data_IF_405933143325
#
_entry.id   IF_405933143325
#
_cell.length_a   1.000
_cell.length_b   1.000
_cell.length_c   1.000
_cell.angle_alpha   90.00
_cell.angle_beta   90.00
_cell.angle_gamma   90.00
#
_symmetry.space_group_name_H-M   'P 1'
#
loop_
_entity.id
_entity.type
_entity.pdbx_description
1 polymer ?
#
# COMPACT_ATOMS: atom_id res chain seq x y z
N UNK A 1 -5.81 -14.90 7.05
CA UNK A 1 -4.52 -14.41 7.87
C UNK A 1 -3.45 -14.26 6.04
N UNK A 2 -2.98 -13.65 6.19
CA UNK A 2 -2.37 -13.42 4.35
C UNK A 2 -0.74 -13.17 5.20
N UNK A 3 0.12 -14.21 4.01
CA UNK A 3 1.34 -14.08 4.26
C UNK A 3 2.40 -13.07 3.67
N UNK A 4 1.83 -12.52 3.46
CA UNK A 4 2.64 -10.84 3.19
C UNK A 4 2.37 -10.27 4.01
N UNK A 5 1.05 -10.13 5.31
CA UNK A 5 1.11 -9.34 6.58
C UNK A 5 1.82 -10.02 7.65
N UNK A 6 2.51 -10.71 7.45
CA UNK A 6 3.44 -11.91 8.34
C UNK A 6 4.82 -12.07 8.01
N UNK A 7 5.27 -11.26 7.25
CA UNK A 7 6.76 -11.23 6.91
C UNK A 7 7.59 -10.73 7.70
N UNK A 8 7.04 -10.07 8.64
CA UNK A 8 7.87 -9.57 9.94
C UNK A 8 8.63 -8.49 9.72
N UNK A 9 8.46 -7.20 9.16
CA UNK A 9 8.88 -6.09 9.38
C UNK A 9 9.77 -5.53 10.46
N UNK A 10 10.98 -5.40 11.20
CA UNK A 10 11.24 -5.32 12.26
C UNK A 10 11.27 -3.91 12.99
N UNK A 11 10.71 -3.06 12.08
CA UNK A 11 10.69 -1.16 12.12
C UNK A 11 10.07 -1.21 13.84
N UNK A 12 9.22 -1.63 13.78
CA UNK A 12 8.54 -1.63 15.53
C UNK A 12 9.31 -2.10 16.70
N UNK A 13 9.81 -3.58 16.33
CA UNK A 13 10.53 -4.05 17.38
C UNK A 13 11.90 -3.38 17.48
N UNK A 14 13.11 -3.26 16.26
CA UNK A 14 13.64 -1.71 16.70
C UNK A 14 13.28 -0.55 17.20
N UNK A 15 12.19 -0.45 17.41
CA UNK A 15 11.45 1.20 18.07
C UNK A 15 11.42 1.13 19.10
N UNK A 16 10.70 -0.16 19.48
CA UNK A 16 10.60 -0.27 21.22
C UNK A 16 11.93 -0.52 21.93
N UNK A 17 12.85 -1.52 21.15
CA UNK A 17 13.67 -1.45 21.82
C UNK A 17 14.60 -0.37 22.12
N UNK A 18 14.59 0.11 21.09
CA UNK A 18 15.51 1.90 21.27
C UNK A 18 15.02 2.69 22.07
N UNK A 19 13.18 3.28 22.09
CA UNK A 19 12.97 4.36 22.29
C UNK A 19 12.94 3.56 24.35
N UNK A 20 13.27 2.40 24.53
CA UNK A 20 12.67 1.77 25.95
C UNK A 20 14.27 1.88 26.61
N UNK A 21 15.21 1.15 25.82
CA UNK A 21 16.25 1.03 26.53
C UNK A 21 17.45 2.26 26.43
N UNK A 22 17.50 3.15 27.55
CA UNK A 22 18.05 4.04 27.64
C UNK A 22 19.54 3.98 27.61
N UNK A 23 20.16 4.97 27.11
CA UNK A 23 21.76 4.87 27.27
C UNK A 23 22.62 5.07 26.30
N UNK A 24 23.68 6.33 25.99
CA UNK A 24 24.34 6.93 24.90
C UNK A 24 25.89 6.43 25.24
N UNK A 25 26.08 5.55 26.03
CA UNK A 25 26.93 4.88 26.73
C UNK A 25 27.00 3.38 25.56
N UNK A 26 28.57 3.21 25.42
CA UNK A 26 28.96 2.10 24.96
C UNK A 26 28.37 0.69 24.97
N UNK A 27 27.69 0.32 26.42
CA UNK A 27 26.57 -0.42 27.03
C UNK A 27 25.88 -0.56 26.55
N UNK A 28 25.09 0.71 26.27
CA UNK A 28 23.54 0.54 26.12
C UNK A 28 23.56 0.39 24.64
N UNK A 29 24.35 1.04 23.67
CA UNK A 29 24.42 0.77 22.16
C UNK A 29 24.38 -0.64 21.96
N UNK A 30 25.75 -1.26 22.61
CA UNK A 30 25.68 -2.67 22.97
C UNK A 30 24.38 -3.84 23.23
N UNK A 31 23.77 -3.13 24.13
CA UNK A 31 22.69 -4.01 24.45
C UNK A 31 21.74 -3.62 23.23
N UNK A 32 21.33 -2.66 22.94
CA UNK A 32 20.58 -2.36 21.81
C UNK A 32 20.67 -3.24 20.62
N UNK A 33 22.00 -3.35 20.10
CA UNK A 33 22.73 -3.56 18.98
C UNK A 33 22.23 -5.48 19.40
N UNK A 34 22.67 -5.71 20.10
CA UNK A 34 22.72 -7.37 20.57
C UNK A 34 21.27 -7.92 20.29
N UNK A 35 20.64 -7.32 21.19
CA UNK A 35 19.31 -7.10 20.91
C UNK A 35 18.26 -7.71 19.90
N UNK A 36 18.15 -6.79 18.91
CA UNK A 36 18.18 -6.27 17.54
C UNK A 36 18.59 -7.65 16.62
N UNK A 37 20.35 -7.96 16.81
CA UNK A 37 20.54 -8.83 16.28
C UNK A 37 19.88 -10.65 15.99
N UNK A 38 19.89 -10.70 17.64
CA UNK A 38 19.46 -11.90 17.73
C UNK A 38 17.48 -12.36 17.35
N UNK A 39 16.83 -11.40 17.30
CA UNK A 39 15.77 -11.15 17.10
C UNK A 39 15.41 -11.17 15.50
N UNK A 40 16.89 -10.66 14.48
CA UNK A 40 17.02 -10.54 13.39
C UNK A 40 17.57 -12.23 13.00
N UNK A 41 18.78 -12.51 13.94
CA UNK A 41 19.03 -14.02 13.59
C UNK A 41 17.92 -15.25 13.80
N UNK A 42 17.16 -15.21 14.84
CA UNK A 42 15.67 -15.85 14.90
C UNK A 42 15.05 -16.11 13.48
N UNK A 43 14.51 -14.64 12.90
CA UNK A 43 14.23 -14.43 11.09
C UNK A 43 14.78 -14.93 10.14
N UNK A 44 16.22 -14.79 10.37
CA UNK A 44 17.31 -15.59 9.12
C UNK A 44 17.10 -17.38 9.42
N UNK A 45 17.10 -17.36 10.16
CA UNK A 45 17.05 -19.37 10.66
C UNK A 45 15.86 -19.57 9.92
N UNK A 46 14.64 -18.73 10.60
CA UNK A 46 13.26 -19.14 10.30
C UNK A 46 12.97 -19.08 8.99
N UNK A 47 13.43 -17.92 7.94
CA UNK A 47 13.44 -18.51 6.38
C UNK A 47 14.33 -18.67 5.47
N UNK A 48 15.74 -19.37 6.06
CA UNK A 48 16.68 -20.42 5.64
C UNK A 48 15.41 -21.56 5.42
N UNK A 49 14.90 -21.98 7.16
CA UNK A 49 14.23 -23.24 7.12
C UNK A 49 12.76 -23.58 6.08
N UNK A 50 12.43 -22.19 5.54
CA UNK A 50 11.21 -22.03 4.37
C UNK A 50 11.26 -22.01 3.61
N UNK A 51 12.40 -21.09 2.82
CA UNK A 51 12.72 -20.40 1.14
C UNK A 51 14.09 -21.05 1.08
N UNK A 52 14.12 -21.26 -0.26
CA UNK A 52 15.14 -22.31 -1.11
C UNK A 52 16.31 -20.98 -1.13
N UNK A 53 15.59 -19.87 -1.53
CA UNK A 53 16.74 -18.34 -2.01
C UNK A 53 17.68 -18.36 -0.77
N UNK A 54 16.71 -18.30 0.58
CA UNK A 54 17.94 -17.77 2.11
C UNK A 54 18.31 -19.07 2.11
N UNK A 55 18.24 -20.20 1.80
CA UNK A 55 18.63 -21.10 2.47
C UNK A 55 20.23 -21.86 1.31
N UNK A 56 19.95 -21.22 -0.11
CA UNK A 56 21.22 -20.96 -1.08
C UNK A 56 22.40 -20.16 -0.46
N UNK A 57 21.64 -18.76 -0.10
CA UNK A 57 22.63 -17.75 0.45
C UNK A 57 22.64 -18.16 1.79
N UNK A 58 22.55 -18.97 2.63
CA UNK A 58 23.08 -19.32 3.79
C UNK A 58 23.31 -20.61 4.16
N UNK A 59 24.09 -21.53 3.05
CA UNK A 59 24.24 -23.00 3.30
C UNK A 59 24.24 -23.42 5.00
N UNK A 60 25.05 -22.89 5.69
CA UNK A 60 25.87 -23.73 6.86
C UNK A 60 25.64 -22.56 7.98
N UNK A 61 25.63 -23.30 8.99
CA UNK A 61 25.46 -22.16 10.39
C UNK A 61 26.47 -21.29 9.86
N UNK A 62 27.56 -21.54 10.11
CA UNK A 62 28.68 -20.43 9.71
C UNK A 62 28.64 -18.99 8.62
N UNK A 63 27.91 -19.61 7.72
CA UNK A 63 27.82 -18.70 6.92
C UNK A 63 26.73 -17.01 7.47
N UNK A 64 26.19 -17.34 8.65
CA UNK A 64 25.66 -16.29 9.08
C UNK A 64 26.85 -15.51 10.35
N UNK A 65 27.64 -16.27 10.96
CA UNK A 65 29.19 -15.30 11.39
C UNK A 65 29.74 -14.37 10.70
N UNK A 66 29.84 -15.17 8.70
CA UNK A 66 30.53 -14.32 7.42
C UNK A 66 29.31 -12.79 7.60
N UNK A 67 28.22 -13.18 7.79
CA UNK A 67 27.22 -12.10 7.12
C UNK A 67 27.29 -11.11 8.51
N UNK A 68 27.90 -11.34 9.75
CA UNK A 68 27.61 -10.73 11.00
C UNK A 68 26.16 -10.93 11.66
N UNK A 69 25.01 -11.80 11.56
CA UNK A 69 24.00 -11.97 12.28
C UNK A 69 24.60 -12.88 13.74
N UNK A 70 25.81 -13.34 13.82
CA UNK A 70 25.89 -14.46 15.51
C UNK A 70 27.34 -13.98 15.22
N UNK A 71 28.19 -13.95 16.80
CA UNK A 71 29.01 -14.28 16.71
C UNK A 71 29.77 -15.52 16.73
N UNK A 72 31.26 -15.71 16.78
CA UNK A 72 31.86 -17.41 16.60
C UNK A 72 31.40 -17.93 18.20
N UNK A 73 31.76 -17.03 18.98
CA UNK A 73 31.41 -17.69 20.43
C UNK A 73 29.91 -18.29 20.67
N UNK A 74 28.91 -16.31 20.02
CA UNK A 74 27.44 -17.23 20.17
C UNK A 74 27.59 -18.54 19.70
N UNK A 75 27.75 -18.60 18.34
CA UNK A 75 27.61 -20.19 17.25
C UNK A 75 28.18 -21.31 18.36
N UNK A 76 29.22 -21.19 18.66
CA UNK A 76 30.27 -22.47 19.60
C UNK A 76 28.44 -22.86 20.53
N UNK A 77 28.29 -21.88 21.50
CA UNK A 77 27.09 -21.81 22.67
C UNK A 77 25.67 -22.58 21.83
N UNK A 78 25.39 -22.28 20.83
CA UNK A 78 24.01 -22.59 20.15
C UNK A 78 24.39 -23.88 19.29
N UNK A 79 25.07 -24.13 19.18
CA UNK A 79 25.67 -25.41 18.94
C UNK A 79 25.26 -26.75 20.38
N UNK A 80 26.33 -26.50 20.85
CA UNK A 80 26.37 -26.78 22.38
C UNK A 80 24.74 -27.25 23.20
N UNK A 81 23.66 -26.41 22.35
CA UNK A 81 22.40 -26.02 23.21
C UNK A 81 21.66 -27.68 21.84
N UNK A 82 22.52 -27.35 20.43
CA UNK A 82 21.36 -28.18 19.77
C UNK A 82 21.70 -29.73 20.37
N UNK A 83 22.87 -29.74 20.19
CA UNK A 83 23.55 -31.16 20.96
C UNK A 83 22.90 -32.19 21.85
N UNK A 84 22.71 -30.84 23.07
CA UNK A 84 22.59 -31.23 24.24
C UNK A 84 21.00 -31.42 24.21
N UNK A 85 19.98 -30.57 24.25
CA UNK A 85 18.76 -30.68 24.25
C UNK A 85 17.72 -30.91 23.44
N UNK A 86 17.81 -30.82 22.03
CA UNK A 86 16.98 -31.72 21.25
C UNK A 86 17.28 -31.64 19.72
N UNK A 87 17.07 -32.58 18.87
CA UNK A 87 17.17 -32.84 17.41
C UNK A 87 16.19 -31.88 16.68
N UNK A 88 15.54 -31.15 17.52
CA UNK A 88 14.35 -30.50 16.88
C UNK A 88 15.05 -28.99 16.65
N UNK A 89 14.49 -28.25 15.28
CA UNK A 89 14.77 -27.01 15.16
C UNK A 89 14.86 -25.79 16.00
N UNK A 90 16.28 -25.39 16.35
CA UNK A 90 16.15 -24.59 17.95
C UNK A 90 15.57 -22.93 17.08
N UNK A 91 14.81 -22.64 16.45
CA UNK A 91 14.41 -21.40 16.48
C UNK A 91 13.84 -20.24 17.57
N UNK A 92 13.83 -20.94 18.81
CA UNK A 92 13.54 -20.28 20.01
C UNK A 92 14.33 -19.98 20.40
N UNK A 93 15.92 -20.32 20.86
CA UNK A 93 17.56 -19.84 21.13
C UNK A 93 17.81 -18.54 21.16
N UNK A 94 17.46 -18.06 19.27
CA UNK A 94 18.14 -16.50 19.50
C UNK A 94 16.84 -15.84 20.36
N UNK A 95 15.75 -15.78 20.60
CA UNK A 95 14.62 -15.54 21.08
C UNK A 95 14.79 -15.31 22.27
N UNK A 96 14.95 -16.29 23.10
CA UNK A 96 15.14 -16.30 24.27
C UNK A 96 16.49 -15.67 24.80
N UNK A 97 17.73 -15.23 24.38
CA UNK A 97 18.74 -14.37 24.93
C UNK A 97 18.37 -13.32 24.42
N UNK A 98 17.07 -12.57 23.40
CA UNK A 98 16.75 -11.39 23.15
C UNK A 98 16.13 -11.32 24.48
N UNK A 99 15.54 -11.96 25.12
CA UNK A 99 14.17 -11.85 26.55
C UNK A 99 15.57 -11.88 27.43
N UNK A 100 16.77 -12.77 27.69
CA UNK A 100 17.44 -12.61 28.48
C UNK A 100 18.19 -11.03 28.56
N UNK A 101 18.92 -10.64 27.27
CA UNK A 101 19.76 -9.53 27.61
C UNK A 101 18.63 -8.01 27.85
N UNK A 102 16.82 -8.23 27.54
CA UNK A 102 16.23 -6.98 28.22
C UNK A 102 16.05 -7.40 29.49
N UNK A 103 16.15 -8.38 29.68
CA UNK A 103 16.33 -8.68 31.39
C UNK A 103 17.18 -8.10 32.07
N UNK A 104 18.51 -8.75 31.68
CA UNK A 104 19.64 -7.74 32.00
C UNK A 104 19.43 -6.67 31.88
N UNK A 105 19.01 -5.82 30.66
CA UNK A 105 18.94 -4.31 31.02
C UNK A 105 17.87 -3.69 32.06
N UNK A 106 17.32 -4.74 32.53
CA UNK A 106 16.64 -4.19 33.62
C UNK A 106 17.23 -4.12 34.59
N UNK A 107 17.85 -5.20 35.23
CA UNK A 107 19.05 -5.45 36.18
C UNK A 107 20.04 -4.42 36.24
N UNK A 108 20.21 -3.86 35.18
CA UNK A 108 21.23 -2.57 34.96
C UNK A 108 20.32 -1.41 34.99
N UNK A 109 18.99 -1.10 35.51
CA UNK A 109 18.28 0.07 35.63
C UNK A 109 17.47 0.46 34.84
N UNK A 110 18.39 -0.22 33.28
CA UNK A 110 18.61 0.89 31.79
C UNK A 110 16.81 1.03 30.92
N UNK A 111 16.18 0.16 31.95
CA UNK A 111 14.74 0.12 30.93
C UNK A 111 13.51 -0.01 32.48
N UNK A 112 12.49 0.77 31.59
CA UNK A 112 11.49 0.35 33.31
C UNK A 112 10.96 -0.91 32.85
N UNK A 113 10.22 -1.55 34.03
CA UNK A 113 9.12 -2.18 33.93
C UNK A 113 8.12 -2.13 32.81
N UNK A 114 7.67 -1.46 32.85
CA UNK A 114 6.08 -1.41 31.81
C UNK A 114 6.71 -1.05 30.56
N UNK A 115 8.27 -0.76 29.96
CA UNK A 115 9.27 -0.69 28.88
C UNK A 115 9.30 -2.05 28.43
N UNK A 116 10.04 -3.11 29.51
CA UNK A 116 10.37 -4.57 29.25
C UNK A 116 9.11 -5.07 28.64
N UNK A 117 7.60 -5.17 29.61
CA UNK A 117 6.69 -5.66 29.32
C UNK A 117 6.18 -5.33 27.84
N UNK A 118 6.42 -4.29 27.83
CA UNK A 118 6.11 -3.82 26.30
C UNK A 118 6.96 -4.59 24.75
N UNK A 119 8.31 -4.36 25.04
CA UNK A 119 9.52 -5.11 24.40
C UNK A 119 8.89 -6.66 24.29
N UNK A 120 8.64 -7.28 25.60
CA UNK A 120 8.25 -8.98 25.41
C UNK A 120 7.22 -8.77 24.41
N UNK A 121 6.47 -8.55 24.64
CA UNK A 121 5.07 -8.11 23.90
C UNK A 121 5.43 -8.15 22.43
N UNK A 122 6.15 -7.46 21.88
CA UNK A 122 6.88 -7.11 21.08
C UNK A 122 7.09 -8.15 20.02
N UNK A 123 8.22 -8.93 21.05
CA UNK A 123 8.99 -10.46 20.38
C UNK A 123 8.00 -11.12 20.30
N UNK A 124 7.10 -11.29 21.33
CA UNK A 124 5.92 -12.37 20.83
C UNK A 124 5.16 -12.46 19.81
N UNK A 125 4.94 -11.08 19.55
CA UNK A 125 4.11 -10.74 18.26
C UNK A 125 4.92 -11.06 16.79
N UNK A 126 6.50 -10.41 16.87
CA UNK A 126 7.31 -10.32 15.76
C UNK A 126 7.29 -12.27 15.90
N UNK A 127 7.58 -12.95 16.91
CA UNK A 127 7.30 -14.47 16.50
C UNK A 127 6.30 -15.11 16.00
N UNK A 128 5.11 -14.56 16.49
CA UNK A 128 3.85 -15.07 15.85
C UNK A 128 3.65 -15.05 14.66
N UNK A 129 4.55 -13.73 13.89
CA UNK A 129 4.27 -13.46 12.41
C UNK A 129 5.01 -14.46 12.09
N UNK A 130 6.56 -14.71 12.16
CA UNK A 130 7.19 -15.56 11.26
C UNK A 130 7.15 -17.09 11.74
N UNK A 131 6.07 -17.61 13.06
CA UNK A 131 5.51 -18.36 13.41
C UNK A 131 4.47 -19.30 12.46
N UNK A 132 3.35 -17.86 12.06
CA UNK A 132 2.31 -18.02 10.80
C UNK A 132 3.04 -18.37 9.80
N UNK A 133 3.63 -17.92 9.35
CA UNK A 133 4.76 -18.16 7.85
C UNK A 133 5.37 -19.97 8.00
N UNK A 134 6.03 -20.03 9.25
CA UNK A 134 6.57 -21.25 9.67
C UNK A 134 5.04 -21.92 9.24
N UNK A 135 4.00 -22.07 9.82
CA UNK A 135 2.75 -23.00 9.75
C UNK A 135 2.18 -23.08 8.40
N UNK A 136 2.36 -22.42 7.58
CA UNK A 136 1.89 -22.08 6.01
C UNK A 136 2.70 -23.31 4.99
N UNK A 137 4.26 -23.26 5.73
CA UNK A 137 4.92 -24.32 5.09
C UNK A 137 4.46 -25.76 5.80
N UNK A 138 4.41 -25.61 6.80
CA UNK A 138 4.50 -27.40 8.02
C UNK A 138 3.05 -28.04 7.39
N UNK A 139 2.37 -27.35 7.05
CA UNK A 139 0.99 -27.01 6.55
C UNK A 139 0.39 -27.29 5.61
N UNK A 140 0.88 -27.60 3.92
CA UNK A 140 0.74 -27.34 2.93
C UNK A 140 -0.56 -27.82 2.49
N UNK A 141 -1.50 -27.13 1.32
CA UNK A 141 -2.70 -27.39 0.93
C UNK A 141 -2.06 -28.97 0.76
N UNK A 142 -3.61 -30.03 0.91
CA UNK A 142 -3.67 -31.26 0.70
C UNK A 142 -3.43 -31.47 -0.67
N UNK A 143 -2.88 -32.70 -0.96
CA UNK A 143 -1.71 -32.64 -2.46
C UNK A 143 -3.04 -33.03 -3.31
N UNK A 144 -4.11 -34.05 -2.90
CA UNK A 144 -5.40 -34.67 -2.93
C UNK A 144 -5.99 -33.29 -4.44
N UNK A 145 -6.28 -31.72 -3.54
CA UNK A 145 -6.84 -31.20 -3.90
C UNK A 145 -6.27 -30.02 -5.39
N UNK A 146 -4.94 -29.86 -4.89
CA UNK A 146 -4.29 -29.82 -6.36
C UNK A 146 -4.13 -30.63 -7.61
N UNK A 147 -3.97 -31.80 -7.02
CA UNK A 147 -3.72 -32.99 -8.28
C UNK A 147 -4.74 -33.13 -8.77
N UNK A 148 -5.86 -32.99 -8.38
CA UNK A 148 -7.48 -32.86 -8.60
C UNK A 148 -7.76 -31.72 -9.59
N UNK A 149 -7.49 -30.55 -8.94
CA UNK A 149 -7.65 -29.27 -10.34
C UNK A 149 -6.93 -30.12 -11.58
N UNK A 150 -5.73 -29.66 -11.18
CA UNK A 150 -4.30 -30.50 -12.48
C UNK A 150 -4.97 -31.14 -13.10
N UNK A 151 -5.55 -32.53 -12.70
CA UNK A 151 -6.47 -33.84 -13.44
C UNK A 151 -7.35 -33.09 -14.52
N UNK A 152 -8.26 -32.25 -13.65
CA UNK A 152 -9.49 -32.15 -14.39
C UNK A 152 -9.04 -30.82 -15.46
N UNK A 153 -8.31 -29.98 -15.61
CA UNK A 153 -8.27 -29.25 -16.67
C UNK A 153 -7.63 -29.89 -17.63
N UNK A 154 -6.41 -30.73 -17.29
CA UNK A 154 -5.82 -31.23 -18.66
C UNK A 154 -6.79 -32.74 -18.73
N UNK A 155 -7.47 -32.96 -18.61
CA UNK A 155 -8.36 -33.38 -19.08
C UNK A 155 -9.62 -33.48 -19.92
N UNK A 156 -10.17 -31.90 -19.42
CA UNK A 156 -10.92 -31.42 -20.25
C UNK A 156 -10.01 -30.71 -21.38
N UNK A 157 -8.86 -30.55 -21.34
CA UNK A 157 -8.22 -30.37 -22.83
C UNK A 157 -8.21 -31.57 -23.34
N UNK A 158 -7.89 -32.80 -23.13
CA UNK A 158 -7.55 -34.22 -23.98
C UNK A 158 -8.71 -34.16 -24.85
N UNK A 159 -10.47 -33.73 -24.07
CA UNK A 159 -11.50 -34.19 -24.78
C UNK A 159 -11.37 -33.24 -26.03
N UNK A 160 -11.21 -31.87 -25.43
CA UNK A 160 -10.85 -30.74 -26.36
C UNK A 160 -10.62 -31.07 -27.71
N UNK A 161 -9.17 -31.73 -27.32
CA UNK A 161 -8.16 -32.17 -28.06
C UNK A 161 -8.63 -33.37 -28.99
N UNK A 162 -9.31 -33.97 -28.74
CA UNK A 162 -10.20 -34.73 -29.54
C UNK A 162 -11.40 -34.49 -30.20
N UNK A 163 -12.71 -33.80 -29.50
CA UNK A 163 -13.55 -33.33 -29.94
C UNK A 163 -13.89 -32.17 -30.91
N UNK A 164 -13.11 -31.37 -30.53
CA UNK A 164 -13.15 -29.48 -31.58
C UNK A 164 -11.53 -30.09 -32.79
N UNK A 165 -11.43 -30.84 -33.25
CA UNK A 165 -11.15 -31.38 -34.29
C UNK A 165 -12.08 -31.10 -35.11
N UNK A 166 -11.82 -30.42 -36.64
CA UNK A 166 -12.29 -30.03 -37.67
C UNK A 166 -12.33 -31.55 -38.79
N UNK A 167 -13.37 -32.29 -38.26
CA UNK A 167 -13.64 -33.47 -39.31
C UNK A 167 -14.04 -32.93 -40.82
N UNK A 168 -13.94 -33.38 -41.50
CA UNK A 168 -14.59 -33.62 -42.93
C UNK A 168 -16.11 -33.50 -43.27
N UNK A 169 -17.11 -32.67 -43.68
CA UNK A 169 -17.97 -32.36 -43.67
C UNK A 169 -18.67 -33.55 -43.84
N UNK A 170 -20.04 -34.28 -42.92
CA UNK A 170 -20.64 -35.36 -43.17
C UNK A 170 -21.33 -34.98 -44.19
N UNK A 171 -21.69 -36.15 -45.25
CA UNK A 171 -22.57 -35.66 -46.71
C UNK A 171 -23.93 -35.46 -46.18
N UNK A 172 -24.55 -35.79 -44.87
CA UNK A 172 -25.64 -35.20 -44.38
C UNK A 172 -25.69 -33.68 -44.75
N UNK A 173 -27.02 -33.17 -45.10
CA UNK A 173 -27.35 -31.60 -45.76
C UNK A 173 -27.59 -30.91 -44.69
N UNK A 174 -28.08 -31.04 -43.11
CA UNK A 174 -27.95 -30.28 -42.27
C UNK A 174 -27.14 -30.26 -41.14
N UNK A 175 -26.06 -30.59 -41.55
CA UNK A 175 -25.09 -30.18 -40.44
C UNK A 175 -24.23 -28.94 -41.22
N UNK A 176 -24.60 -28.00 -40.55
CA UNK A 176 -24.15 -27.02 -40.71
C UNK A 176 -22.87 -25.93 -40.03
N UNK A 177 -21.53 -26.95 -40.91
CA UNK A 177 -20.70 -26.05 -40.30
C UNK A 177 -19.69 -25.76 -41.10
N UNK A 178 -20.07 -24.32 -41.58
CA UNK A 178 -19.77 -23.46 -42.32
C UNK A 178 -18.43 -22.45 -42.26
N UNK A 179 -17.49 -22.84 -41.32
CA UNK A 179 -16.55 -22.20 -40.64
C UNK A 179 -15.49 -22.96 -40.39
N UNK A 180 -15.16 -23.76 -41.09
CA UNK A 180 -13.85 -24.54 -41.25
C UNK A 180 -12.88 -23.82 -41.02
N UNK A 181 -12.50 -23.10 -39.97
CA UNK A 181 -10.86 -22.49 -39.34
C UNK A 181 -9.99 -23.75 -38.99
N UNK A 182 -9.42 -23.37 -39.83
CA UNK A 182 -7.93 -25.10 -39.73
C UNK A 182 -7.37 -24.56 -38.51
N UNK A 183 -7.25 -23.27 -37.78
CA UNK A 183 -6.36 -22.97 -36.22
C UNK A 183 -8.04 -22.47 -35.52
N UNK A 184 -8.00 -23.38 -34.46
CA UNK A 184 -9.17 -23.65 -33.61
C UNK A 184 -9.38 -22.10 -32.59
N UNK A 185 -8.93 -21.19 -32.97
CA UNK A 185 -8.73 -20.15 -32.33
C UNK A 185 -9.97 -19.95 -31.00
N UNK A 186 -11.25 -20.58 -31.21
CA UNK A 186 -11.71 -20.31 -29.81
C UNK A 186 -11.38 -20.91 -28.55
N UNK A 187 -11.06 -22.20 -28.96
CA UNK A 187 -10.38 -23.59 -28.49
C UNK A 187 -9.15 -22.93 -27.35
N UNK A 188 -8.03 -22.09 -28.53
CA UNK A 188 -6.69 -21.31 -28.07
C UNK A 188 -6.91 -20.13 -27.04
N UNK A 189 -8.13 -19.19 -26.97
CA UNK A 189 -8.66 -18.14 -25.97
C UNK A 189 -9.01 -18.75 -24.90
N UNK A 190 -9.56 -20.26 -24.78
CA UNK A 190 -10.04 -21.26 -23.87
C UNK A 190 -9.07 -21.87 -22.91
N UNK A 191 -7.84 -22.23 -23.79
CA UNK A 191 -6.55 -22.93 -23.51
C UNK A 191 -5.83 -22.42 -22.40
N UNK A 192 -6.05 -20.87 -23.21
CA UNK A 192 -5.35 -19.89 -22.26
C UNK A 192 -5.69 -19.02 -21.34
N UNK A 193 -7.40 -19.46 -20.84
CA UNK A 193 -8.27 -18.99 -19.94
C UNK A 193 -7.86 -19.54 -19.25
N UNK A 194 -8.27 -20.90 -18.94
CA UNK A 194 -8.16 -22.29 -17.96
C UNK A 194 -6.64 -22.43 -17.54
N UNK A 195 -5.91 -22.68 -18.31
CA UNK A 195 -4.42 -22.73 -18.12
C UNK A 195 -3.46 -21.44 -17.35
N UNK A 196 -4.19 -20.46 -18.12
CA UNK A 196 -3.18 -19.34 -17.18
C UNK A 196 -3.50 -19.25 -15.73
N UNK A 197 -5.65 -19.56 -15.73
CA UNK A 197 -5.47 -19.81 -14.11
C UNK A 197 -5.26 -20.57 -13.46
N UNK A 198 -5.17 -21.54 -13.98
CA UNK A 198 -4.51 -22.81 -13.13
C UNK A 198 -2.66 -22.67 -12.82
N UNK A 199 -2.04 -21.80 -13.76
CA UNK A 199 -0.78 -21.30 -13.53
C UNK A 199 -0.65 -20.02 -12.70
N UNK A 200 -1.65 -19.64 -12.43
CA UNK A 200 -1.32 -18.50 -11.47
C UNK A 200 -1.54 -19.00 -10.03
N UNK A 201 -2.54 -20.23 -9.83
CA UNK A 201 -2.42 -21.07 -8.86
C UNK A 201 -1.56 -21.96 -8.10
N UNK A 202 -0.58 -22.15 -9.18
CA UNK A 202 0.31 -22.84 -9.11
C UNK A 202 2.00 -22.16 -8.87
N UNK A 203 1.71 -20.83 -9.13
CA UNK A 203 2.86 -19.84 -9.05
C UNK A 203 3.05 -18.90 -7.61
N UNK A 204 1.28 -18.89 -7.48
CA UNK A 204 0.91 -18.85 -5.63
C UNK A 204 0.67 -19.81 -4.72
N UNK A 205 1.20 -20.57 -5.13
CA UNK A 205 1.16 -22.00 -4.10
C UNK A 205 2.46 -21.92 -3.05
N UNK A 206 3.80 -21.60 -3.50
CA UNK A 206 4.78 -21.18 -2.64
C UNK A 206 5.31 -19.41 -3.21
N UNK A 207 4.70 -18.64 -2.02
CA UNK A 207 5.51 -17.23 -2.89
C UNK A 207 6.61 -16.73 -2.47
N UNK A 208 7.21 -17.54 -1.34
CA UNK A 208 8.79 -17.68 -0.95
C UNK A 208 10.08 -18.63 -1.59
N UNK A 209 9.67 -18.62 -2.63
CA UNK A 209 10.30 -19.30 -3.87
C UNK A 209 11.73 -18.23 -4.56
N UNK A 210 11.71 -19.00 -5.95
CA UNK A 210 13.14 -18.15 -6.85
C UNK A 210 11.92 -17.59 -7.90
N UNK A 211 11.06 -17.46 -8.28
CA UNK A 211 9.89 -17.07 -9.25
C UNK A 211 9.66 -15.75 -9.31
N UNK A 212 9.60 -14.64 -10.09
CA UNK A 212 9.98 -13.45 -10.76
C UNK A 212 8.79 -13.02 -10.16
N UNK A 213 7.95 -13.22 -9.38
CA UNK A 213 6.42 -12.86 -8.63
C UNK A 213 6.50 -13.32 -7.15
N UNK A 214 8.09 -13.74 -6.53
CA UNK A 214 7.94 -14.05 -4.76
C UNK A 214 8.06 -12.99 -4.66
N UNK A 215 7.53 -13.23 -3.28
CA UNK A 215 8.55 -12.66 -2.36
C UNK A 215 10.18 -12.15 -1.90
N UNK A 216 10.53 -11.10 -2.33
CA UNK A 216 11.87 -10.81 -2.14
C UNK A 216 12.58 -10.84 -0.63
N UNK A 217 12.90 -11.97 -0.54
CA UNK A 217 13.09 -12.43 0.73
C UNK A 217 14.55 -11.62 1.34
N UNK A 218 15.40 -12.10 0.37
CA UNK A 218 16.84 -11.55 0.30
C UNK A 218 16.80 -10.06 0.93
N UNK A 219 16.20 -9.08 0.02
CA UNK A 219 16.30 -8.21 0.21
C UNK A 219 15.62 -7.51 1.61
N UNK A 220 14.71 -8.21 2.42
CA UNK A 220 13.67 -8.05 3.05
C UNK A 220 14.66 -8.26 4.24
N UNK A 221 15.81 -9.34 4.42
CA UNK A 221 16.39 -9.26 5.27
C UNK A 221 17.59 -8.46 5.18
N UNK A 222 17.91 -8.07 4.41
CA UNK A 222 19.29 -7.26 4.04
C UNK A 222 18.73 -5.67 4.51
N UNK A 223 17.81 -5.22 4.21
CA UNK A 223 17.23 -3.93 4.65
C UNK A 223 16.81 -3.95 6.45
N UNK A 224 15.95 -5.15 6.61
CA UNK A 224 15.59 -5.59 8.65
C UNK A 224 17.01 -5.25 8.56
N UNK A 225 18.22 -5.87 8.28
CA UNK A 225 19.43 -5.76 9.24
C UNK A 225 20.16 -4.20 9.26
N UNK A 226 19.90 -3.46 8.16
CA UNK A 226 20.41 -2.48 7.92
C UNK A 226 19.65 -1.01 8.78
N UNK A 227 18.14 -1.40 9.33
CA UNK A 227 17.43 -0.51 9.17
C UNK A 227 17.62 -1.11 10.70
N UNK A 228 17.48 -1.82 11.33
CA UNK A 228 17.45 -2.19 13.33
C UNK A 228 19.15 -1.61 13.73
N UNK A 229 20.30 -1.84 13.06
CA UNK A 229 21.79 -1.41 12.87
C UNK A 229 21.81 0.10 12.86
N UNK A 230 21.13 0.71 12.13
CA UNK A 230 20.79 2.04 12.46
C UNK A 230 20.00 2.61 13.40
N UNK A 231 18.82 2.17 13.95
CA UNK A 231 18.11 2.75 14.63
C UNK A 231 18.73 2.16 16.02
N UNK A 232 19.61 1.61 16.40
CA UNK A 232 20.34 1.07 16.97
C UNK A 232 21.35 2.27 17.75
N UNK A 233 22.04 2.83 16.64
CA UNK A 233 23.25 3.65 17.18
C UNK A 233 22.56 4.97 17.58
N UNK A 234 23.21 6.13 17.18
CA UNK A 234 23.06 7.70 17.45
C UNK A 234 21.89 7.85 16.72
N UNK A 235 20.33 8.26 17.71
CA UNK A 235 18.90 8.69 16.67
C UNK A 235 18.39 10.05 17.59
N UNK A 236 19.30 11.24 18.33
CA UNK A 236 18.83 11.83 18.87
C UNK A 236 18.04 13.08 17.96
N UNK A 237 16.68 12.99 18.35
CA UNK A 237 16.13 14.19 17.96
C UNK A 237 16.55 15.19 18.12
N UNK A 238 16.37 16.01 16.75
CA UNK A 238 16.76 17.46 16.53
C UNK A 238 16.32 18.60 17.58
N UNK A 239 17.10 19.24 17.53
CA UNK A 239 16.88 20.21 18.76
C UNK A 239 15.37 20.99 18.78
N UNK A 240 14.54 21.35 19.59
CA UNK A 240 13.06 21.72 19.10
C UNK A 240 13.23 22.69 18.82
N UNK A 241 12.48 23.61 17.97
CA UNK A 241 12.59 24.53 17.70
C UNK A 241 10.97 24.90 17.38
N UNK A 242 10.43 26.25 17.32
CA UNK A 242 8.86 27.01 16.93
C UNK A 242 8.40 26.37 15.31
N UNK A 243 7.46 25.91 15.15
CA UNK A 243 7.06 25.20 14.39
C UNK A 243 6.63 26.86 13.07
N UNK A 244 6.63 26.81 12.01
CA UNK A 244 6.07 28.06 11.27
C UNK A 244 4.99 28.53 11.13
N UNK A 245 4.11 27.76 12.46
CA UNK A 245 2.71 28.20 12.48
C UNK A 245 2.09 28.74 13.76
N UNK A 246 3.17 28.60 14.16
CA UNK A 246 3.44 28.99 16.11
C UNK A 246 2.68 29.75 16.22
N UNK A 247 2.96 31.10 15.84
CA UNK A 247 2.16 32.18 16.33
C UNK A 247 0.65 32.40 15.41
N UNK A 248 0.34 31.34 14.85
CA UNK A 248 -1.04 31.76 13.78
C UNK A 248 -2.23 30.74 14.86
N UNK A 249 -3.28 31.19 14.84
CA UNK A 249 -4.18 30.46 15.75
C UNK A 249 -4.87 29.00 14.05
N UNK A 250 -4.20 29.21 13.07
CA UNK A 250 -4.49 28.30 11.79
C UNK A 250 -4.01 27.82 10.91
N UNK A 251 -3.42 26.42 11.29
CA UNK A 251 -2.45 26.49 9.72
C UNK A 251 -3.12 25.66 8.70
N UNK A 252 -2.91 26.35 7.72
CA UNK A 252 -3.07 26.46 6.16
C UNK A 252 -1.95 26.01 5.30
N UNK A 253 -2.42 24.69 5.11
CA UNK A 253 -1.74 23.59 3.88
C UNK A 253 -1.63 24.57 2.61
N UNK A 254 -0.12 24.61 2.88
CA UNK A 254 0.33 25.06 1.16
C UNK A 254 0.18 23.68 0.19
N UNK A 255 -0.41 24.16 -1.28
CA UNK A 255 -0.36 22.97 -2.01
C UNK A 255 0.92 23.99 -3.49
N UNK A 256 1.36 22.85 -4.03
CA UNK A 256 1.58 23.08 -5.25
C UNK A 256 0.93 24.16 -6.65
N UNK A 257 1.45 24.40 -7.13
CA UNK A 257 1.04 25.09 -8.29
C UNK A 257 0.08 24.28 -9.29
N UNK A 258 0.61 22.66 -9.25
CA UNK A 258 0.07 22.01 -10.15
C UNK A 258 -1.13 21.41 -9.53
N UNK A 259 -1.45 21.33 -8.01
CA UNK A 259 -2.59 20.58 -7.57
C UNK A 259 -3.31 21.42 -6.49
N UNK A 260 -2.79 22.54 -6.77
CA UNK A 260 -4.11 23.60 -6.27
C UNK A 260 -5.62 23.46 -6.71
N UNK A 261 -6.11 22.86 -7.98
CA UNK A 261 -7.19 23.18 -8.40
C UNK A 261 -7.82 21.31 -8.76
N UNK A 262 -7.37 21.01 -7.95
CA UNK A 262 -7.47 19.42 -7.29
C UNK A 262 -8.40 19.71 -6.57
N UNK A 263 -9.93 18.72 -6.69
CA UNK A 263 -10.74 18.58 -5.69
C UNK A 263 -10.48 17.71 -4.57
N UNK A 264 -11.18 18.92 -3.69
CA UNK A 264 -10.88 18.31 -1.95
C UNK A 264 -12.74 17.81 -1.64
N UNK A 265 -12.39 16.57 -1.41
CA UNK A 265 -13.90 15.76 -0.82
C UNK A 265 -13.55 15.80 0.66
N UNK A 266 -13.49 16.17 1.40
CA UNK A 266 -13.59 16.60 2.86
C UNK A 266 -14.47 15.87 3.50
N UNK A 267 -14.18 14.99 4.47
CA UNK A 267 -14.99 14.31 5.37
C UNK A 267 -16.22 15.08 6.37
N UNK A 268 -16.81 15.66 5.80
CA UNK A 268 -18.24 16.49 6.65
C UNK A 268 -19.35 15.55 6.48
N UNK A 269 -19.64 14.78 6.19
CA UNK A 269 -20.64 13.49 6.43
C UNK A 269 -22.00 14.01 5.82
N UNK A 270 -22.33 12.42 4.95
CA UNK A 270 -23.77 12.81 3.78
C UNK A 270 -24.56 13.92 4.17
N UNK A 271 -25.56 13.57 5.63
CA UNK A 271 -26.38 14.30 6.36
C UNK A 271 -26.09 15.85 6.48
N UNK A 272 -24.67 16.46 6.38
CA UNK A 272 -24.85 17.51 7.03
C UNK A 272 -23.83 18.20 5.36
N UNK A 273 -23.99 17.34 4.20
CA UNK A 273 -24.10 18.13 3.00
C UNK A 273 -25.17 18.25 2.45
N UNK A 274 -26.30 17.66 3.06
CA UNK A 274 -27.53 17.54 2.67
C UNK A 274 -28.10 19.14 3.03
N UNK A 275 -27.34 19.10 4.58
CA UNK A 275 -28.22 20.84 5.32
C UNK A 275 -27.49 22.03 4.86
N UNK A 276 -26.13 21.71 3.95
CA UNK A 276 -25.37 22.92 2.88
C UNK A 276 -25.82 22.93 1.86
N UNK A 277 -26.86 22.08 1.22
CA UNK A 277 -27.48 22.06 -0.33
C UNK A 277 -29.07 22.63 0.24
N UNK A 278 -28.88 23.34 1.17
CA UNK A 278 -30.55 24.06 1.36
C UNK A 278 -31.43 23.53 1.93
N UNK A 279 -31.00 22.09 2.42
CA UNK A 279 -32.42 21.36 3.78
C UNK A 279 -32.29 22.06 4.96
N UNK A 280 -32.96 23.75 5.05
CA UNK A 280 -33.12 23.90 6.41
C UNK A 280 -34.29 23.46 6.67
N UNK A 281 -34.36 22.80 7.63
CA UNK A 281 -35.73 22.51 8.81
C UNK A 281 -36.24 24.05 9.44
N UNK A 282 -37.20 24.44 8.64
CA UNK A 282 -37.80 25.68 8.87
C UNK A 282 -38.69 25.47 9.95
N UNK A 283 -38.06 25.43 11.20
CA UNK A 283 -38.87 26.02 12.22
C UNK A 283 -38.96 25.05 13.58
N UNK A 284 -39.17 25.69 14.71
CA UNK A 284 -38.79 25.53 15.95
C UNK A 284 -38.44 24.06 16.21
N UNK A 285 -37.41 23.22 16.79
CA UNK A 285 -36.80 21.93 16.86
C UNK A 285 -37.55 21.78 18.09
N UNK A 286 -38.75 20.99 18.24
CA UNK A 286 -38.79 20.89 20.29
C UNK A 286 -38.26 19.28 20.07
N UNK A 287 -36.95 19.06 20.60
CA UNK A 287 -36.57 17.88 21.14
C UNK A 287 -37.85 17.26 22.20
N UNK A 288 -38.94 15.82 21.22
CA UNK A 288 -39.34 15.18 22.83
C UNK A 288 -38.61 14.08 22.81
N UNK A 289 -38.86 13.22 24.23
CA UNK A 289 -38.47 12.06 24.15
C UNK A 289 -39.43 10.88 23.85
N UNK A 290 -38.52 10.15 23.16
CA UNK A 290 -38.83 8.82 22.34
C UNK A 290 -40.15 8.38 23.26
N UNK A 291 -40.98 8.26 23.06
CA UNK A 291 -41.40 7.09 23.88
C UNK A 291 -41.22 5.78 23.38
N UNK A 292 -40.69 4.61 24.14
CA UNK A 292 -40.21 3.68 24.33
C UNK A 292 -41.19 2.50 23.78
N UNK A 293 -41.96 2.35 22.48
CA UNK A 293 -42.43 1.66 21.98
C UNK A 293 -41.37 0.89 20.89
N UNK A 294 -40.28 0.43 21.42
CA UNK A 294 -39.43 -0.50 20.30
C UNK A 294 -39.95 -2.09 20.71
N UNK A 295 -41.79 -2.34 20.13
CA UNK A 295 -41.55 -3.07 19.42
C UNK A 295 -40.60 -3.38 18.55
N UNK A 296 -39.83 -4.95 18.66
CA UNK A 296 -39.01 -5.81 17.82
C UNK A 296 -40.37 -6.33 16.88
N UNK A 297 -40.35 -5.84 15.60
CA UNK A 297 -40.35 -6.18 14.99
C UNK A 297 -40.43 -7.20 14.70
N UNK A 298 -40.68 -9.38 14.99
CA UNK A 298 -40.16 -10.12 14.57
C UNK A 298 -40.18 -10.44 13.39
N UNK A 299 -40.93 -9.67 12.40
CA UNK A 299 -41.14 -9.53 10.90
C UNK A 299 -40.22 -10.03 9.94
N UNK A 300 -38.88 -9.13 10.64
CA UNK A 300 -38.01 -8.64 10.24
C UNK A 300 -36.86 -9.56 10.00
N UNK A 301 -36.73 -10.84 10.64
CA UNK A 301 -35.87 -11.83 10.88
C UNK A 301 -35.57 -12.78 9.53
N UNK A 302 -37.04 -12.93 8.79
CA UNK A 302 -37.08 -13.28 7.91
C UNK A 302 -36.89 -12.51 5.84
N UNK A 303 -36.59 -11.31 6.64
CA UNK A 303 -35.88 -10.69 4.79
C UNK A 303 -34.54 -10.65 4.31
N UNK A 304 -34.16 -12.11 4.46
CA UNK A 304 -32.91 -11.97 3.47
C UNK A 304 -32.79 -12.10 1.60
N UNK A 305 -33.92 -12.18 1.25
CA UNK A 305 -34.38 -12.48 -0.44
C UNK A 305 -34.82 -10.72 -0.71
N UNK A 306 -34.00 -9.36 0.07
CA UNK A 306 -34.35 -8.67 -0.87
C UNK A 306 -33.08 -7.69 -1.21
N UNK A 307 -31.85 -7.99 -0.77
CA UNK A 307 -30.67 -7.71 -0.93
C UNK A 307 -30.35 -7.62 -2.62
N UNK A 308 -31.68 -8.36 -3.75
CA UNK A 308 -31.39 -8.16 -5.19
C UNK A 308 -31.30 -6.68 -5.45
N UNK A 309 -32.61 -6.52 -4.77
CA UNK A 309 -33.58 -4.98 -5.58
C UNK A 309 -32.42 -3.76 -5.36
N UNK A 310 -31.80 -3.71 -3.80
CA UNK A 310 -31.21 -2.38 -3.78
C UNK A 310 -29.73 -2.45 -4.33
N UNK A 311 -29.30 -3.39 -5.13
CA UNK A 311 -27.85 -3.63 -5.74
C UNK A 311 -27.76 -2.97 -7.07
N UNK A 312 -29.41 -3.13 -7.87
CA UNK A 312 -29.57 -2.74 -9.10
C UNK A 312 -30.07 -1.29 -9.28
N UNK A 313 -30.93 -1.03 -8.69
CA UNK A 313 -30.98 0.85 -7.89
C UNK A 313 -30.20 1.59 -8.01
N UNK A 314 -28.85 0.84 -6.79
CA UNK A 314 -28.03 1.53 -6.49
C UNK A 314 -26.57 1.79 -7.85
N UNK A 315 -27.01 0.52 -8.38
CA UNK A 315 -25.88 0.37 -10.04
C UNK A 315 -26.59 1.45 -11.23
N UNK A 316 -27.74 1.82 -10.98
CA UNK A 316 -28.84 2.14 -11.84
C UNK A 316 -28.25 4.23 -11.05
N UNK A 317 -28.44 4.17 -10.25
CA UNK A 317 -27.83 5.88 -9.96
C UNK A 317 -26.57 6.05 -9.92
N UNK A 318 -25.69 4.67 -10.07
CA UNK A 318 -24.40 5.03 -10.54
C UNK A 318 -24.11 5.26 -11.79
N UNK A 319 -24.65 4.94 -12.61
CA UNK A 319 -24.85 4.66 -14.38
C UNK A 319 -25.71 6.10 -14.48
N UNK A 320 -26.17 6.64 -13.91
CA UNK A 320 -26.99 7.96 -14.30
C UNK A 320 -25.51 9.41 -14.11
N UNK A 321 -25.19 8.75 -12.64
CA UNK A 321 -23.59 10.04 -12.43
C UNK A 321 -22.93 9.88 -13.23
N UNK A 322 -22.42 8.45 -14.13
CA UNK A 322 -21.16 8.72 -14.86
C UNK A 322 -21.87 9.22 -16.19
N UNK A 323 -23.32 9.15 -16.76
CA UNK A 323 -23.54 9.94 -17.65
C UNK A 323 -23.83 11.44 -17.46
N UNK A 324 -24.21 11.88 -16.76
CA UNK A 324 -23.98 13.28 -16.24
C UNK A 324 -22.13 14.09 -16.29
N UNK A 325 -21.64 13.35 -15.69
CA UNK A 325 -19.66 13.66 -15.60
C UNK A 325 -20.27 13.97 -17.24
N UNK A 326 -19.98 13.20 -18.20
CA UNK A 326 -19.78 12.83 -19.69
C UNK A 326 -20.24 14.35 -20.08
N UNK A 327 -21.50 14.80 -20.10
CA UNK A 327 -22.34 15.46 -20.17
C UNK A 327 -21.34 16.81 -19.96
N UNK A 328 -20.95 17.22 -18.67
CA UNK A 328 -19.94 18.06 -18.00
C UNK A 328 -18.56 18.10 -18.56
N UNK A 329 -17.89 17.17 -18.90
CA UNK A 329 -16.86 17.17 -19.85
C UNK A 329 -16.73 17.74 -20.90
N UNK A 330 -17.83 17.03 -22.47
CA UNK A 330 -18.31 17.30 -23.23
C UNK A 330 -18.38 19.25 -23.48
N UNK A 331 -19.21 19.73 -22.56
CA UNK A 331 -19.68 20.87 -22.32
C UNK A 331 -18.19 22.26 -21.90
N UNK A 332 -17.33 21.03 -21.02
CA UNK A 332 -15.92 21.78 -20.71
C UNK A 332 -14.83 22.05 -22.29
N UNK A 333 -15.08 21.03 -22.95
CA UNK A 333 -14.65 20.16 -23.87
C UNK A 333 -14.82 21.57 -25.15
N UNK A 334 -16.06 21.77 -25.36
CA UNK A 334 -16.80 22.73 -26.22
C UNK A 334 -16.61 24.18 -26.00
N UNK A 335 -16.24 24.37 -24.34
CA UNK A 335 -15.67 25.68 -23.86
C UNK A 335 -13.91 26.29 -24.50
N UNK A 336 -13.22 25.15 -24.15
CA UNK A 336 -12.40 25.25 -24.42
C UNK A 336 -11.79 25.22 -25.74
N UNK A 337 -12.80 24.59 -26.71
CA UNK A 337 -12.12 24.99 -28.47
C UNK A 337 -12.54 26.18 -28.30
N UNK A 338 -13.68 27.33 -27.86
CA UNK A 338 -14.12 28.19 -28.15
C UNK A 338 -13.16 29.28 -27.85
N UNK A 339 -12.61 29.25 -26.87
CA UNK A 339 -11.33 30.12 -26.47
C UNK A 339 -10.50 29.48 -27.03
N UNK A 340 -9.71 28.48 -27.14
CA UNK A 340 -8.81 28.60 -28.08
C UNK A 340 -9.07 28.80 -29.70
N UNK A 341 -10.23 29.06 -30.44
CA UNK A 341 -10.12 29.79 -31.32
C UNK A 341 -10.76 31.32 -30.84
N UNK A 342 -10.51 31.36 -29.92
CA UNK A 342 -10.48 33.26 -29.81
C UNK A 342 -9.21 33.86 -29.31
N UNK A 343 -8.63 32.56 -28.71
CA UNK A 343 -6.81 32.88 -28.57
C UNK A 343 -6.09 33.03 -30.08
N UNK A 344 -6.28 32.14 -30.93
CA UNK A 344 -6.06 32.31 -32.06
C UNK A 344 -6.26 32.90 -33.24
N UNK A 345 -7.53 33.61 -32.80
CA UNK A 345 -8.05 35.07 -33.53
C UNK A 345 -7.25 36.30 -32.86
N UNK A 346 -7.04 36.57 -31.63
CA UNK A 346 -6.02 37.19 -31.20
C UNK A 346 -4.67 37.18 -31.58
N UNK A 347 -4.00 36.46 -31.85
CA UNK A 347 -2.34 35.73 -32.35
C UNK A 347 -2.13 36.49 -33.84
N UNK A 348 -3.59 36.29 -34.51
CA UNK A 348 -3.53 36.91 -36.30
C UNK A 348 -3.10 38.74 -36.28
N UNK A 349 -3.57 39.45 -35.09
CA UNK A 349 -2.47 41.00 -34.66
C UNK A 349 -1.47 41.29 -34.61
N UNK A 350 -0.40 40.34 -34.48
CA UNK A 350 0.96 40.41 -34.23
C UNK A 350 1.86 40.13 -35.44
N UNK A 351 2.53 40.92 -36.26
CA UNK A 351 3.41 41.22 -36.81
C UNK A 351 5.04 40.80 -36.21
N UNK A 352 5.68 39.65 -36.47
CA UNK A 352 6.77 39.23 -35.87
C UNK A 352 8.02 40.25 -36.62
N UNK A 353 9.13 40.47 -36.13
CA UNK A 353 10.34 41.24 -36.62
C UNK A 353 11.75 40.12 -36.46
N UNK A 354 12.43 39.70 -37.80
CA UNK A 354 13.45 39.07 -38.00
C UNK A 354 15.03 39.73 -37.26
N UNK A 355 15.31 38.64 -36.63
CA UNK A 355 16.93 37.66 -37.06
C UNK A 355 17.05 37.11 -36.03
N UNK A 356 17.31 35.67 -36.60
CA UNK A 356 18.81 34.92 -37.23
C UNK A 356 19.77 34.45 -35.88
N UNK A 357 19.22 32.82 -35.88
CA UNK A 357 20.82 32.03 -35.23
C UNK A 357 22.04 32.74 -35.09
N UNK A 358 22.13 32.33 -34.03
CA UNK A 358 23.61 31.37 -33.60
C UNK A 358 24.38 30.29 -32.65
N UNK A 359 23.99 29.17 -33.07
CA UNK A 359 24.73 27.82 -32.38
C UNK A 359 25.95 27.91 -31.78
N UNK A 360 26.52 27.62 -30.69
CA UNK A 360 27.78 27.25 -29.90
C UNK A 360 27.14 26.41 -29.10
N UNK A 361 27.78 24.81 -29.10
CA UNK A 361 27.57 24.08 -28.08
C UNK A 361 29.15 24.21 -26.82
N UNK A 362 28.87 23.71 -25.76
CA UNK A 362 29.92 23.44 -24.69
C UNK A 362 29.16 23.04 -23.48
N UNK A 363 29.68 21.98 -23.03
CA UNK A 363 29.74 20.94 -21.50
C UNK A 363 28.73 20.72 -21.03
N UNK A 364 28.64 19.32 -21.18
CA UNK A 364 27.65 18.80 -20.60
C UNK A 364 28.74 18.35 -19.46
N UNK A 365 28.25 19.40 -17.97
CA UNK A 365 29.07 18.55 -16.50
C UNK A 365 27.43 18.68 -15.63
N UNK A 366 27.90 18.11 -15.31
CA UNK A 366 27.19 17.54 -13.66
C UNK A 366 26.13 18.06 -12.95
N UNK A 367 24.32 17.94 -13.33
CA UNK A 367 23.58 18.42 -12.76
C UNK A 367 23.30 18.08 -11.84
N UNK A 368 23.68 18.84 -10.26
CA UNK A 368 22.99 18.97 -8.96
C UNK A 368 21.46 19.20 -9.41
N UNK A 369 20.09 18.48 -9.03
CA UNK A 369 19.11 18.96 -8.76
C UNK A 369 18.70 19.54 -7.42
N UNK A 370 19.36 20.67 -7.43
CA UNK A 370 18.70 21.85 -6.48
C UNK A 370 16.98 22.16 -7.02
N UNK A 371 16.44 21.12 -6.60
CA UNK A 371 15.27 21.96 -6.67
C UNK A 371 14.83 23.08 -5.62
N UNK A 372 15.33 24.12 -5.80
CA UNK A 372 14.48 25.53 -4.50
C UNK A 372 13.72 25.09 -4.35
N UNK A 373 12.87 25.04 -3.38
CA UNK A 373 11.36 25.13 -3.32
C UNK A 373 11.30 26.68 -2.86
N UNK A 374 10.60 27.47 -3.50
CA UNK A 374 10.72 29.55 -2.93
C UNK A 374 9.09 29.65 -2.38
N UNK A 375 9.19 29.55 -1.12
CA UNK A 375 7.86 30.44 -0.33
C UNK A 375 7.83 31.59 -1.25
N UNK A 376 6.82 31.85 -1.84
CA UNK A 376 6.29 33.36 -2.40
C UNK A 376 5.82 33.68 -0.55
N UNK A 377 6.36 34.96 -0.16
CA UNK A 377 5.91 35.93 0.91
C UNK A 377 4.78 36.56 0.14
N UNK A 378 3.57 36.83 1.20
CA UNK A 378 2.34 37.67 0.61
C UNK A 378 1.87 37.11 -0.58
N UNK A 379 0.57 36.16 -0.71
CA UNK A 379 -0.39 36.64 -1.42
C UNK A 379 -1.97 37.44 -0.32
N UNK A 380 -1.40 38.34 -0.58
CA UNK A 380 -2.97 39.50 -0.10
C UNK A 380 -4.02 39.24 -0.66
N UNK A 381 -5.31 38.80 0.02
CA UNK A 381 -6.54 38.43 -0.35
C UNK A 381 -7.40 39.94 -0.99
N UNK A 382 -7.22 39.24 -2.71
CA UNK A 382 -8.06 40.30 -3.36
C UNK A 382 -9.48 40.39 -2.72
N UNK A 383 -9.82 41.43 -2.02
CA UNK A 383 -10.87 41.72 -1.78
C UNK A 383 -11.74 42.57 -2.86
N UNK A 384 -12.79 41.76 -3.53
CA UNK A 384 -13.54 42.60 -4.81
C UNK A 384 -14.27 43.49 -4.26
N UNK A 385 -13.46 45.04 -4.39
CA UNK A 385 -14.45 46.38 -3.98
C UNK A 385 -15.45 46.19 -5.07
N UNK A 386 -16.89 46.19 -4.18
CA UNK A 386 -17.65 46.99 -5.41
C UNK A 386 -17.79 48.38 -5.87
N UNK A 387 -18.07 48.73 -7.14
CA UNK A 387 -18.12 49.75 -7.75
C UNK A 387 -19.47 50.79 -7.24
N UNK A 388 -19.39 51.58 -6.60
CA UNK A 388 -20.49 52.22 -6.34
C UNK A 388 -21.06 53.37 -7.51
N UNK A 389 -22.07 53.44 -8.90
CA UNK A 389 -22.36 54.01 -9.16
C UNK A 389 -22.49 55.39 -8.92
N UNK A 390 -21.61 56.50 -9.37
CA UNK A 390 -21.97 58.26 -9.19
C UNK A 390 -22.34 58.74 -10.33
N UNK A 391 -23.69 59.30 -9.73
CA UNK A 391 -24.82 60.35 -10.48
C UNK A 391 -23.74 61.36 -11.41
N UNK A 392 -24.34 61.28 -12.68
CA UNK A 392 -23.75 62.40 -13.78
C UNK A 392 -24.38 63.72 -13.25
N UNK A 393 -23.92 65.03 -13.36
CA UNK A 393 -24.12 65.89 -13.58
C UNK A 393 -23.30 66.53 -14.70
N UNK A 394 -24.61 67.21 -15.49
CA UNK A 394 -24.25 68.91 -16.14
C UNK A 394 -25.47 68.82 -17.61
N UNK A 395 -25.48 70.33 -18.04
CA UNK A 395 -25.32 72.11 -17.20
C UNK A 395 -26.10 73.13 -17.39
N UNK A 396 -25.81 73.76 -17.05
CA UNK A 396 -26.91 75.11 -17.17
C UNK A 396 -27.61 75.55 -18.17
N UNK A 397 -28.87 75.60 -18.14
CA UNK A 397 -28.97 76.49 -18.65
C UNK A 397 -30.65 77.83 -18.11
N UNK A 398 -30.32 79.10 -18.38
CA UNK A 398 -31.03 80.06 -17.52
C UNK A 398 -32.16 80.26 -18.65
N UNK A 399 -33.25 80.99 -18.28
CA UNK A 399 -34.41 81.80 -19.46
C UNK A 399 -35.54 80.16 -19.36
#
# INVERSE_FOLDING_TARGET
>A
MNMASNLGFIDLTAMHVCSYISGDDERGIMLRRNILRYVLFFQALAYRSISNVIFNRFPTLESFIAAGYITADELKKFNEIKEKRSPVNQLWVPLHWAFGLVSTARNENRITDHGMQDVFKRFVDFRGNVGTLLGFDCIPIPLLYTQVVCLTVRLYFIICLMGRQNLEQAIDNNYIDHFQIYVPVMTIFQFVFYMGWMKVAEALLNPLGDDDDDFEVNFLLDRNFQVAMAMSGQTDPPELVHDAFWESDIAVPMYSMATINTVVNPMIGSALLAEQEGRKMSGEVIMVPRDDTTVIDESRRSSAASLHFTVMDAMKRRFSRASQQDDEESVLRKRRSSFAAAVMAQKDKVKPRTTSESETQADFGSRHNDTSVRIVPDLQPVLETEEENGPQRLPDSSA
#
